data_IF_697541912873
#
_entry.id   IF_697541912873
#
_cell.length_a   1.000
_cell.length_b   1.000
_cell.length_c   1.000
_cell.angle_alpha   90.00
_cell.angle_beta   90.00
_cell.angle_gamma   90.00
#
_symmetry.space_group_name_H-M   'P 1'
#
loop_
_entity.id
_entity.type
_entity.pdbx_description
1 polymer ?
#
# COMPACT_ATOMS: atom_id res chain seq x y z
N UNK A 1 -8.63 8.78 -0.53
CA UNK A 1 -7.67 9.92 -0.15
C UNK A 1 -6.72 9.25 0.72
N UNK A 2 -5.70 9.18 0.48
CA UNK A 2 -4.55 9.19 1.40
C UNK A 2 -4.76 9.28 2.74
N UNK A 3 -4.75 8.27 3.75
CA UNK A 3 -5.14 9.15 5.42
C UNK A 3 -3.87 8.18 6.20
N UNK A 4 -3.47 8.82 7.24
CA UNK A 4 -3.14 7.64 8.33
C UNK A 4 -3.74 6.70 8.93
N UNK A 5 -5.08 7.09 8.86
CA UNK A 5 -6.54 5.60 8.78
C UNK A 5 -6.04 4.70 8.02
N UNK A 6 -5.84 5.45 6.56
CA UNK A 6 -5.89 4.07 5.54
C UNK A 6 -4.78 3.83 5.57
N UNK A 7 -3.68 3.95 6.45
CA UNK A 7 -2.18 3.24 6.01
C UNK A 7 -2.48 2.20 7.56
N UNK A 8 -2.89 2.87 8.40
CA UNK A 8 -3.22 2.12 9.66
C UNK A 8 -4.08 0.61 9.62
N UNK A 9 -4.89 1.01 8.51
CA UNK A 9 -5.80 -0.08 8.28
C UNK A 9 -5.29 -1.33 7.38
N UNK A 10 -4.50 -1.10 6.64
CA UNK A 10 -3.52 -1.70 5.80
C UNK A 10 -2.26 -2.75 6.65
N UNK A 11 -2.17 -2.04 7.59
CA UNK A 11 -0.87 -2.61 8.67
C UNK A 11 -1.30 -3.35 9.82
N UNK A 12 -3.11 -3.14 10.16
CA UNK A 12 -3.65 -3.90 11.50
C UNK A 12 -3.58 -4.92 11.10
N UNK A 13 -3.53 -5.91 12.13
CA UNK A 13 -3.47 -7.34 12.26
C UNK A 13 -5.32 -7.73 12.81
N UNK A 14 -5.75 -6.69 13.22
CA UNK A 14 -7.01 -7.31 14.00
C UNK A 14 -7.78 -6.29 14.55
N UNK A 15 -9.05 -6.35 15.12
CA UNK A 15 -9.77 -5.09 15.61
C UNK A 15 -8.99 -4.54 16.40
N UNK A 16 -8.52 -5.31 17.55
CA UNK A 16 -7.76 -4.63 18.82
C UNK A 16 -6.64 -3.57 18.03
N UNK A 17 -5.80 -4.54 17.78
CA UNK A 17 -4.77 -3.88 16.71
C UNK A 17 -5.24 -2.39 16.51
N UNK A 18 -6.09 -2.71 15.19
CA UNK A 18 -6.94 -1.10 14.72
C UNK A 18 -6.65 -0.25 15.64
N UNK A 19 -7.83 -0.39 16.92
CA UNK A 19 -8.21 0.62 18.00
C UNK A 19 -7.04 0.78 18.66
N UNK A 20 -6.09 0.52 18.98
CA UNK A 20 -4.92 0.69 19.30
C UNK A 20 -3.87 1.81 18.52
N UNK A 21 -3.69 1.13 17.28
CA UNK A 21 -2.98 2.29 16.13
C UNK A 21 -3.45 3.47 16.39
N UNK A 22 -5.18 3.52 16.02
CA UNK A 22 -5.53 4.64 15.64
C UNK A 22 -6.03 5.76 17.12
N UNK A 23 -5.86 5.05 18.42
CA UNK A 23 -5.51 5.82 19.78
C UNK A 23 -4.24 6.37 19.77
N UNK A 24 -3.57 6.30 18.99
CA UNK A 24 -1.87 6.83 19.03
C UNK A 24 -2.24 8.25 18.21
N UNK A 25 -2.76 8.32 16.84
CA UNK A 25 -2.82 9.14 16.08
C UNK A 25 -2.94 10.18 16.97
N UNK A 26 -1.52 11.31 16.86
CA UNK A 26 -1.13 12.67 16.91
C UNK A 26 -2.25 13.32 16.56
N UNK A 27 -2.76 14.24 17.20
CA UNK A 27 -3.92 15.16 16.67
C UNK A 27 -3.33 16.33 16.56
N UNK A 28 -1.87 16.66 17.59
CA UNK A 28 -1.57 18.01 17.85
C UNK A 28 -0.91 18.01 18.72
N UNK A 29 -0.46 18.88 19.83
CA UNK A 29 0.32 19.43 20.84
C UNK A 29 -0.45 20.28 21.68
N UNK A 30 -0.05 20.10 23.12
CA UNK A 30 -0.75 20.84 24.08
C UNK A 30 0.31 21.83 23.96
N UNK A 31 -0.56 23.06 24.94
CA UNK A 31 0.58 24.35 25.61
C UNK A 31 1.85 23.69 26.18
N UNK A 32 1.96 22.30 26.91
CA UNK A 32 3.39 22.62 26.80
C UNK A 32 4.41 21.47 26.08
N UNK A 33 3.83 21.52 24.31
CA UNK A 33 4.41 21.03 23.83
C UNK A 33 4.42 19.78 23.72
N UNK A 34 3.79 19.04 24.26
CA UNK A 34 2.95 17.63 24.17
C UNK A 34 2.52 17.13 23.52
N UNK A 35 2.55 15.44 23.09
CA UNK A 35 1.90 15.41 21.85
C UNK A 35 0.47 15.18 22.55
N UNK A 36 -1.06 15.37 21.85
CA UNK A 36 -2.74 15.30 21.72
C UNK A 36 -3.01 13.82 21.00
N UNK A 37 -3.57 12.72 21.92
CA UNK A 37 -3.70 11.98 20.68
C UNK A 37 -5.10 11.35 20.23
N UNK A 38 -5.34 10.18 19.41
CA UNK A 38 -6.82 10.60 19.42
C UNK A 38 -7.46 9.49 20.60
N UNK A 39 -6.68 9.11 21.61
CA UNK A 39 -6.92 8.32 22.86
C UNK A 39 -7.68 9.30 23.76
N UNK A 40 -6.60 10.57 24.18
CA UNK A 40 -6.52 11.61 25.01
C UNK A 40 -8.30 12.06 24.70
N UNK A 41 -8.18 12.39 23.49
CA UNK A 41 -9.67 13.09 23.05
C UNK A 41 -11.26 12.20 23.20
N UNK A 42 -10.34 10.54 23.37
CA UNK A 42 -11.48 9.19 23.31
C UNK A 42 -12.93 9.15 21.98
N UNK A 43 -12.02 9.41 20.96
CA UNK A 43 -12.46 8.89 19.60
C UNK A 43 -12.32 8.12 19.24
N UNK A 44 -11.16 7.03 19.35
CA UNK A 44 -10.51 5.80 18.91
C UNK A 44 -11.36 4.78 18.77
N UNK A 45 -11.93 4.66 19.84
CA UNK A 45 -13.09 3.99 20.17
C UNK A 45 -14.45 3.94 18.82
N UNK A 46 -14.42 5.07 18.90
CA UNK A 46 -15.42 5.59 17.94
C UNK A 46 -15.40 5.54 16.23
N UNK A 47 -14.05 5.64 15.76
CA UNK A 47 -12.89 5.50 14.74
C UNK A 47 -12.81 3.65 14.56
N UNK A 48 -12.85 3.53 15.57
CA UNK A 48 -12.71 1.75 15.47
C UNK A 48 -14.56 0.93 14.99
N UNK A 49 -14.88 1.86 15.27
CA UNK A 49 -16.57 1.25 14.95
C UNK A 49 -16.68 1.45 13.99
N UNK A 50 -16.50 2.53 13.26
CA UNK A 50 -16.43 2.78 11.93
C UNK A 50 -16.10 2.25 10.80
N UNK A 51 -14.87 1.72 11.15
CA UNK A 51 -13.89 0.36 10.53
C UNK A 51 -14.39 -0.48 10.82
N UNK A 52 -15.18 -1.03 11.44
CA UNK A 52 -15.19 -2.81 11.59
C UNK A 52 -15.56 -3.13 10.71
N UNK A 53 -16.32 -2.70 9.56
CA UNK A 53 -16.44 -3.88 8.36
C UNK A 53 -15.49 -3.52 7.36
N UNK A 54 -14.53 -2.11 7.33
CA UNK A 54 -13.47 -1.90 6.21
C UNK A 54 -12.75 -2.90 6.62
N UNK A 55 -12.09 -3.46 7.98
CA UNK A 55 -11.00 -4.35 8.63
C UNK A 55 -11.36 -5.55 7.45
N UNK A 56 -12.11 -5.95 7.05
CA UNK A 56 -12.46 -6.89 6.28
C UNK A 56 -12.10 -7.09 4.96
N UNK A 57 -10.93 -7.89 4.43
CA UNK A 57 -11.04 -8.01 2.78
C UNK A 57 -12.39 -8.15 1.59
N UNK A 58 -12.08 -7.67 0.96
CA UNK A 58 -13.28 -8.03 -0.17
C UNK A 58 -12.72 -9.37 -1.05
N UNK A 59 -13.35 -9.96 -0.93
CA UNK A 59 -12.90 -11.27 -2.40
C UNK A 59 -13.59 -11.47 -3.19
N UNK A 60 -12.92 -11.07 -4.66
CA UNK A 60 -13.57 -11.23 -5.44
C UNK A 60 -12.58 -12.01 -6.53
N UNK A 61 -13.52 -12.50 -7.63
CA UNK A 61 -13.07 -13.20 -8.48
C UNK A 61 -12.58 -12.47 -10.31
N UNK A 62 -11.44 -12.66 -11.12
CA UNK A 62 -11.24 -11.84 -11.95
C UNK A 62 -12.00 -13.25 -13.10
N UNK A 63 -12.11 -12.04 -14.18
CA UNK A 63 -12.48 -13.11 -15.34
C UNK A 63 -12.01 -14.23 -15.91
N UNK A 64 -11.29 -14.64 -15.55
CA UNK A 64 -9.92 -16.31 -15.72
C UNK A 64 -10.47 -17.19 -14.02
N UNK A 65 -11.06 -16.70 -13.56
CA UNK A 65 -11.85 -17.64 -12.40
C UNK A 65 -10.31 -17.76 -11.10
N UNK A 66 -9.42 -16.59 -11.36
CA UNK A 66 -8.77 -16.55 -10.16
C UNK A 66 -9.26 -16.04 -8.81
N UNK A 67 -9.32 -16.09 -7.53
CA UNK A 67 -9.50 -15.36 -6.73
C UNK A 67 -8.66 -14.42 -6.15
N UNK A 68 -9.28 -13.07 -6.27
CA UNK A 68 -8.40 -11.76 -6.45
C UNK A 68 -8.99 -10.64 -4.89
N UNK A 69 -7.69 -10.72 -3.67
CA UNK A 69 -8.49 -9.76 -2.26
C UNK A 69 -8.41 -8.15 -2.96
N UNK A 70 -9.18 -7.16 -2.33
CA UNK A 70 -8.65 -6.01 -2.64
C UNK A 70 -9.41 -5.32 -1.06
N UNK A 71 -8.17 -4.95 -0.42
CA UNK A 71 -8.35 -4.13 0.55
C UNK A 71 -7.30 -3.13 1.11
N UNK A 72 -8.12 -2.17 1.70
CA UNK A 72 -7.26 -0.70 1.93
C UNK A 72 -6.58 -0.30 0.51
N UNK A 73 -5.93 0.50 0.19
CA UNK A 73 -5.35 1.12 -0.65
C UNK A 73 -4.24 2.45 -0.15
N UNK A 74 -3.48 2.25 0.35
CA UNK A 74 -2.55 3.62 0.87
C UNK A 74 -1.80 3.75 -0.59
N UNK A 75 -1.57 5.22 -0.62
CA UNK A 75 -0.67 5.58 -2.21
C UNK A 75 0.51 5.62 -2.05
N UNK A 76 1.49 4.90 -2.25
CA UNK A 76 2.87 4.63 -1.99
C UNK A 76 3.52 6.00 -2.19
N UNK A 77 3.27 6.73 -2.72
CA UNK A 77 4.08 8.60 -2.89
C UNK A 77 3.72 8.87 -1.20
N UNK A 78 2.54 8.65 -0.60
CA UNK A 78 2.50 9.57 0.63
C UNK A 78 2.36 8.03 1.83
N UNK A 79 2.19 6.79 1.55
CA UNK A 79 2.07 5.82 2.53
C UNK A 79 2.88 4.42 1.76
N UNK A 80 2.63 3.58 2.40
CA UNK A 80 3.59 2.34 2.11
C UNK A 80 2.99 1.66 0.51
N UNK A 81 2.20 2.14 0.06
CA UNK A 81 1.06 1.67 -1.04
C UNK A 81 1.57 0.09 -1.74
N UNK A 82 0.98 -0.56 -0.26
CA UNK A 82 0.51 -1.98 -0.51
C UNK A 82 -0.88 -2.28 -0.01
N UNK A 83 -0.78 -3.68 0.02
CA UNK A 83 -2.56 -4.24 0.07
C UNK A 83 -2.27 -4.59 1.51
N UNK A 84 -3.33 -4.79 2.05
CA UNK A 84 -3.28 -4.90 3.77
C UNK A 84 -2.43 -6.54 3.94
N UNK A 85 -2.05 -6.36 5.45
CA UNK A 85 -1.49 -7.97 5.93
C UNK A 85 -2.37 -8.35 6.65
N UNK A 86 -3.69 -8.65 6.52
CA UNK A 86 -4.88 -9.18 6.32
C UNK A 86 -5.48 -9.94 5.17
N UNK A 87 -5.44 -9.14 3.96
CA UNK A 87 -5.41 -10.12 2.93
C UNK A 87 -4.49 -10.61 2.58
N UNK A 88 -2.94 -10.06 2.85
CA UNK A 88 -1.67 -11.44 2.65
C UNK A 88 -2.09 -12.97 3.52
N UNK A 89 -1.97 -12.55 5.01
CA UNK A 89 -2.68 -13.38 5.35
C UNK A 89 -3.33 -14.13 5.25
N UNK A 90 -4.77 -14.14 4.61
CA UNK A 90 -5.71 -14.92 4.71
C UNK A 90 -5.31 -15.39 2.92
N UNK A 91 -4.48 -14.71 2.03
CA UNK A 91 -4.43 -15.54 0.72
C UNK A 91 -3.09 -16.46 0.65
N UNK A 92 -2.51 -16.09 1.51
CA UNK A 92 -1.24 -17.45 2.07
C UNK A 92 -1.84 -18.69 2.51
N UNK A 93 -3.01 -18.58 2.87
CA UNK A 93 -3.62 -19.57 3.69
C UNK A 93 -4.56 -20.25 2.53
N UNK A 94 -4.84 -19.99 1.79
CA UNK A 94 -6.11 -20.22 0.71
C UNK A 94 -5.13 -20.73 -0.59
N UNK A 95 -3.77 -20.21 -1.21
CA UNK A 95 -3.90 -20.39 -2.43
C UNK A 95 -1.99 -20.59 -2.12
N UNK A 96 -1.60 -21.69 -3.18
CA UNK A 96 -0.42 -21.69 -3.74
C UNK A 96 0.73 -21.29 -3.61
N UNK A 97 0.00 -19.91 -4.14
CA UNK A 97 0.83 -18.71 -4.67
C UNK A 97 0.31 -17.16 -4.67
N UNK A 98 0.77 -16.78 -4.20
CA UNK A 98 0.16 -15.11 -3.90
C UNK A 98 0.92 -14.15 -4.82
N UNK A 99 0.34 -13.65 -5.44
CA UNK A 99 0.86 -12.41 -6.03
C UNK A 99 0.20 -11.43 -5.06
N UNK A 100 1.57 -10.24 -5.28
CA UNK A 100 0.98 -8.95 -4.69
C UNK A 100 1.56 -7.83 -4.94
N UNK A 101 1.52 -6.51 -5.39
CA UNK A 101 1.83 -5.63 -6.02
C UNK A 101 2.64 -5.07 -4.95
N UNK A 102 3.31 -3.63 -4.93
CA UNK A 102 4.39 -2.95 -4.00
C UNK A 102 4.22 -1.96 -5.59
N UNK A 103 3.39 -0.74 -4.94
CA UNK A 103 3.03 0.68 -5.81
C UNK A 103 4.39 1.57 -6.25
N UNK A 104 4.09 1.87 -7.34
CA UNK A 104 5.68 2.85 -7.68
C UNK A 104 6.91 2.07 -7.85
N UNK A 105 7.55 2.12 -8.91
CA UNK A 105 8.97 1.81 -8.46
C UNK A 105 9.75 1.30 -7.98
N UNK A 106 10.55 0.41 -8.01
CA UNK A 106 11.21 -0.05 -6.78
C UNK A 106 11.86 0.71 -5.61
N UNK A 107 12.21 1.56 -5.84
CA UNK A 107 12.60 2.71 -5.26
C UNK A 107 11.85 3.49 -4.14
N UNK A 108 10.38 3.34 -4.45
CA UNK A 108 9.52 3.25 -3.70
C UNK A 108 8.64 2.38 -3.11
N UNK A 109 8.03 1.69 -4.24
CA UNK A 109 6.98 0.95 -3.28
C UNK A 109 7.84 -0.36 -3.04
N UNK A 110 8.81 -0.74 -3.38
CA UNK A 110 9.92 -2.13 -3.42
C UNK A 110 10.01 -1.85 -1.90
N UNK A 111 11.00 -0.74 -1.80
CA UNK A 111 11.67 -0.34 -0.93
C UNK A 111 10.07 -0.20 0.80
N UNK A 112 9.25 0.04 -0.05
CA UNK A 112 7.80 0.52 1.64
C UNK A 112 7.88 -0.84 2.02
N UNK A 113 7.65 -1.74 1.17
CA UNK A 113 7.28 -2.94 0.63
C UNK A 113 8.27 -3.50 2.02
N UNK A 114 9.55 -3.87 1.35
CA UNK A 114 10.16 -4.64 2.56
C UNK A 114 10.28 -3.64 3.96
N UNK A 115 10.78 -2.22 3.92
CA UNK A 115 10.80 -1.60 4.94
C UNK A 115 9.74 -1.32 5.87
N UNK A 116 8.94 -1.42 5.86
CA UNK A 116 6.73 -0.88 6.59
C UNK A 116 6.26 -2.24 6.71
N UNK A 117 5.79 -3.29 5.28
CA UNK A 117 4.95 -3.76 5.76
C UNK A 117 5.55 -5.06 5.97
N UNK A 118 6.48 -5.79 5.23
CA UNK A 118 7.42 -6.74 5.83
C UNK A 118 7.92 -6.88 7.07
N UNK A 119 8.52 -5.65 7.74
CA UNK A 119 8.74 -5.77 9.17
C UNK A 119 7.87 -6.15 9.91
N UNK A 120 6.56 -4.81 10.17
CA UNK A 120 5.16 -4.61 10.59
C UNK A 120 4.28 -6.30 10.17
N UNK A 121 4.28 -6.93 8.80
CA UNK A 121 3.80 -8.39 8.96
C UNK A 121 4.72 -9.39 9.71
N UNK A 122 5.98 -9.10 9.85
CA UNK A 122 6.90 -10.58 9.56
C UNK A 122 6.68 -11.34 7.97
N UNK A 123 5.98 -11.14 7.48
CA UNK A 123 6.04 -11.99 6.35
C UNK A 123 6.98 -11.26 4.98
N UNK A 124 7.82 -11.93 4.09
CA UNK A 124 8.43 -11.58 3.18
C UNK A 124 8.56 -12.54 1.88
N UNK A 125 9.04 -12.16 0.95
CA UNK A 125 8.30 -12.56 -0.51
C UNK A 125 9.55 -13.55 -0.38
N UNK A 126 9.23 -14.82 -1.36
CA UNK A 126 9.83 -16.01 -1.73
C UNK A 126 10.89 -15.26 -3.25
N UNK A 127 10.06 -14.68 -3.93
CA UNK A 127 10.56 -14.13 -5.03
C UNK A 127 9.94 -12.16 -5.46
N UNK A 128 11.05 -11.65 -5.91
CA UNK A 128 10.33 -10.40 -6.67
C UNK A 128 10.40 -10.03 -8.04
N UNK A 129 9.54 -10.01 -8.47
CA UNK A 129 9.19 -9.60 -10.22
C UNK A 129 9.46 -8.30 -10.27
N UNK A 130 10.46 -7.47 -11.06
CA UNK A 130 10.74 -6.05 -11.64
C UNK A 130 10.19 -6.17 -13.09
N UNK A 131 9.19 -5.15 -13.02
CA UNK A 131 8.91 -5.00 -14.44
C UNK A 131 9.82 -3.70 -14.72
N UNK A 132 10.18 -3.91 -15.54
CA UNK A 132 10.82 -3.09 -16.35
C UNK A 132 10.24 -2.99 -17.97
N UNK A 133 9.82 -1.29 -18.66
CA UNK A 133 9.60 -1.60 -19.93
C UNK A 133 10.67 -0.46 -20.74
N UNK A 134 10.43 -1.23 -21.96
CA UNK A 134 12.13 -0.64 -22.87
C UNK A 134 11.40 0.64 -22.59
N UNK A 135 10.40 1.55 -22.53
CA UNK A 135 9.90 2.76 -22.90
C UNK A 135 10.46 3.78 -21.40
N UNK A 136 10.35 2.85 -20.65
CA UNK A 136 10.71 3.45 -19.47
C UNK A 136 12.06 3.74 -18.89
N UNK A 137 12.87 2.31 -19.81
CA UNK A 137 14.48 2.39 -19.85
C UNK A 137 14.86 3.76 -20.61
N UNK A 138 14.31 4.00 -21.56
CA UNK A 138 14.44 5.11 -22.24
C UNK A 138 13.91 6.43 -22.08
N UNK A 139 13.08 6.72 -21.41
CA UNK A 139 12.87 8.18 -20.98
C UNK A 139 14.04 8.38 -19.49
N UNK A 140 14.18 7.08 -18.68
CA UNK A 140 14.95 7.40 -17.58
C UNK A 140 16.62 7.37 -18.09
N UNK A 141 16.58 6.89 -19.37
CA UNK A 141 17.97 7.07 -19.96
C UNK A 141 18.40 8.77 -20.61
N UNK A 142 17.21 9.27 -21.03
CA UNK A 142 17.36 10.71 -21.11
C UNK A 142 16.48 11.19 -22.90
N UNK A 143 15.64 10.39 -23.15
CA UNK A 143 15.46 10.47 -23.80
C UNK A 143 14.23 11.68 -23.90
N UNK A 144 13.42 12.06 -23.23
CA UNK A 144 12.44 12.86 -22.87
C UNK A 144 11.63 12.46 -22.64
N UNK A 145 10.31 13.33 -22.39
CA UNK A 145 9.49 12.78 -21.76
C UNK A 145 8.13 12.29 -22.45
N UNK A 146 7.58 11.06 -22.04
CA UNK A 146 5.99 10.13 -22.54
C UNK A 146 5.21 11.14 -21.78
N UNK A 147 4.09 11.69 -22.20
CA UNK A 147 2.88 12.40 -21.31
C UNK A 147 2.03 11.64 -22.04
N UNK A 148 1.21 11.10 -20.94
CA UNK A 148 -0.38 10.05 -21.12
C UNK A 148 -1.04 11.06 -22.31
N UNK A 149 -1.76 10.08 -23.47
CA UNK A 149 -2.28 10.79 -23.86
C UNK A 149 -2.46 11.74 -25.70
N UNK A 150 -0.69 11.97 -25.44
CA UNK A 150 0.15 12.32 -26.68
C UNK A 150 0.63 11.17 -27.39
N UNK A 151 0.96 11.51 -28.97
CA UNK A 151 1.75 10.23 -29.34
C UNK A 151 3.26 10.37 -28.76
N UNK A 152 3.68 9.17 -28.66
CA UNK A 152 4.84 8.86 -28.45
C UNK A 152 6.16 9.40 -28.70
N UNK A 153 7.33 10.31 -28.88
CA UNK A 153 8.24 10.82 -29.45
C UNK A 153 8.75 9.84 -30.13
N UNK A 154 9.76 10.19 -31.42
CA UNK A 154 10.30 9.12 -32.28
C UNK A 154 11.30 8.41 -31.64
N UNK A 155 12.04 9.02 -30.93
CA UNK A 155 13.27 8.66 -30.48
C UNK A 155 12.88 7.58 -29.36
N UNK A 156 11.97 7.56 -28.58
CA UNK A 156 11.32 6.97 -27.22
C UNK A 156 10.83 5.36 -28.43
N UNK A 157 9.99 5.52 -29.76
CA UNK A 157 9.40 4.55 -30.79
C UNK A 157 10.25 4.03 -31.58
N UNK A 158 11.89 4.95 -31.85
CA UNK A 158 12.66 3.77 -32.50
C UNK A 158 13.53 2.73 -31.64
N UNK A 159 14.17 1.87 -32.17
CA UNK A 159 14.64 1.29 -31.83
C UNK A 159 16.21 1.49 -32.05
N UNK A 160 17.01 1.42 -30.54
CA UNK A 160 18.44 1.71 -30.39
C UNK A 160 18.78 0.41 -30.09
N UNK A 161 19.48 -0.55 -31.01
CA UNK A 161 20.26 -1.17 -30.65
C UNK A 161 21.86 -1.25 -30.22
#
# INVERSE_FOLDING_TARGET
VASEVMAILALATDMKDLRARLGRIVIGTNRKGEPVTAEDLKCAGAMAVLLKDALMPTLLQTLEHTPAFIHAGPFANIAHGNSSVIADRIALRLGDYVVTESGFASDIGMEKFMDIKCRVSGLTPDCVVLVATIRALKMHGGLGKVVAGKPIPPEIRAENL
#
